data_IF_710536325681
#
_entry.id   IF_710536325681
#
_cell.length_a   1.000
_cell.length_b   1.000
_cell.length_c   1.000
_cell.angle_alpha   90.00
_cell.angle_beta   90.00
_cell.angle_gamma   90.00
#
_symmetry.space_group_name_H-M   'P 1'
#
loop_
_entity.id
_entity.type
_entity.pdbx_description
1 polymer ?
#
# COMPACT_ATOMS: atom_id res chain seq x y z
N UNK A 1 -36.78 -22.24 -16.10
CA UNK A 1 -38.03 -21.72 -16.44
C UNK A 1 -38.62 -23.00 -15.59
N UNK A 2 -39.33 -22.83 -14.07
CA UNK A 2 -39.91 -23.66 -13.29
C UNK A 2 -41.25 -23.62 -13.89
N UNK A 3 -41.74 -24.91 -14.13
CA UNK A 3 -43.32 -25.13 -14.36
C UNK A 3 -43.89 -25.18 -12.86
N UNK A 4 -44.67 -23.78 -12.63
CA UNK A 4 -45.98 -24.65 -11.60
C UNK A 4 -46.38 -24.93 -12.34
N UNK A 5 -46.12 -26.33 -11.21
CA UNK A 5 -47.62 -27.43 -11.95
C UNK A 5 -48.81 -26.80 -11.04
N UNK A 6 -49.57 -26.24 -11.95
CA UNK A 6 -51.03 -25.40 -11.68
C UNK A 6 -51.76 -27.10 -11.53
N UNK A 7 -51.80 -27.51 -10.31
CA UNK A 7 -52.46 -28.71 -9.46
C UNK A 7 -54.07 -28.14 -9.88
N UNK A 8 -54.20 -28.63 -10.93
CA UNK A 8 -56.03 -28.29 -11.65
C UNK A 8 -56.96 -29.12 -10.57
N UNK A 9 -57.24 -28.35 -9.69
CA UNK A 9 -58.09 -29.02 -8.44
C UNK A 9 -59.67 -28.79 -9.17
N UNK A 10 -59.59 -30.00 -9.93
CA UNK A 10 -61.33 -30.10 -10.26
C UNK A 10 -62.03 -30.24 -8.96
N UNK A 11 -62.37 -29.10 -8.44
CA UNK A 11 -63.61 -29.39 -7.52
C UNK A 11 -64.81 -28.87 -8.20
N UNK A 12 -64.98 -30.48 -9.33
CA UNK A 12 -66.27 -30.50 -10.05
C UNK A 12 -66.73 -31.21 -9.11
N UNK A 13 -67.48 -30.70 -7.80
CA UNK A 13 -68.90 -31.46 -7.49
C UNK A 13 -69.34 -30.34 -6.49
N UNK A 14 -69.84 -29.52 -6.45
CA UNK A 14 -70.49 -28.97 -5.58
C UNK A 14 -72.04 -30.07 -5.23
N UNK A 15 -72.12 -30.78 -4.05
CA UNK A 15 -72.80 -31.95 -3.91
C UNK A 15 -73.85 -30.92 -3.32
N UNK A 16 -74.97 -30.80 -4.28
CA UNK A 16 -76.17 -29.96 -4.36
C UNK A 16 -77.21 -30.92 -3.06
N UNK A 17 -76.82 -30.75 -1.76
CA UNK A 17 -77.66 -30.93 -0.45
C UNK A 17 -78.85 -30.96 -1.11
N UNK A 18 -79.43 -32.39 -1.42
CA UNK A 18 -81.05 -32.86 -1.80
C UNK A 18 -81.99 -32.91 -0.20
N UNK A 19 -82.42 -31.68 -0.27
CA UNK A 19 -83.38 -31.52 1.57
C UNK A 19 -84.25 -32.35 1.27
N UNK A 20 -85.03 -32.56 0.05
CA UNK A 20 -86.17 -33.30 0.07
C UNK A 20 -86.00 -34.63 -0.13
N UNK A 21 -85.08 -35.42 -0.49
CA UNK A 21 -84.44 -36.64 -0.25
C UNK A 21 -84.25 -37.08 0.91
N UNK A 22 -83.49 -36.07 1.39
CA UNK A 22 -83.48 -36.75 2.79
C UNK A 22 -84.31 -36.43 3.74
N UNK A 23 -85.46 -35.84 3.57
CA UNK A 23 -86.84 -35.97 4.58
C UNK A 23 -87.29 -37.48 4.10
N UNK A 24 -87.36 -37.43 2.68
CA UNK A 24 -87.97 -38.85 2.48
C UNK A 24 -87.60 -39.94 2.96
N UNK A 25 -86.37 -40.17 3.18
CA UNK A 25 -85.69 -41.17 3.54
C UNK A 25 -85.41 -41.19 5.14
N UNK A 26 -85.74 -39.96 5.69
CA UNK A 26 -86.01 -39.95 7.45
C UNK A 26 -87.32 -40.33 7.65
N UNK A 27 -88.56 -40.42 6.42
CA UNK A 27 -89.83 -40.78 7.19
C UNK A 27 -90.16 -42.38 6.71
N UNK A 28 -89.18 -42.30 5.90
CA UNK A 28 -89.09 -44.32 5.24
C UNK A 28 -88.50 -44.72 6.98
N UNK A 29 -88.08 -43.99 7.39
CA UNK A 29 -87.26 -44.71 8.76
C UNK A 29 -87.60 -44.88 10.02
N UNK A 30 -88.58 -44.07 9.60
CA UNK A 30 -90.06 -43.75 10.80
C UNK A 30 -89.75 -42.67 11.76
N UNK A 31 -89.34 -41.77 11.59
CA UNK A 31 -89.36 -40.74 11.75
C UNK A 31 -90.92 -39.39 11.12
N UNK A 32 -91.34 -38.97 12.32
CA UNK A 32 -92.27 -37.66 12.13
C UNK A 32 -91.58 -36.95 10.91
N UNK A 33 -92.50 -36.27 10.08
CA UNK A 33 -92.61 -35.24 9.30
C UNK A 33 -91.58 -34.25 9.53
N UNK A 34 -92.51 -33.49 10.82
CA UNK A 34 -91.73 -32.67 11.79
C UNK A 34 -90.26 -32.87 11.96
N UNK A 35 -90.01 -34.05 13.04
CA UNK A 35 -88.57 -34.03 13.09
C UNK A 35 -87.75 -34.34 12.32
N UNK A 36 -88.30 -35.06 10.98
CA UNK A 36 -87.20 -35.12 9.95
C UNK A 36 -86.81 -33.67 9.08
N UNK A 37 -87.81 -32.81 9.12
CA UNK A 37 -88.04 -31.60 8.39
C UNK A 37 -86.94 -30.50 9.27
N UNK A 38 -86.90 -30.57 10.67
CA UNK A 38 -86.04 -30.24 11.88
C UNK A 38 -84.68 -30.75 11.69
N UNK A 39 -84.24 -32.42 11.50
CA UNK A 39 -83.38 -32.68 11.67
C UNK A 39 -82.44 -32.09 10.11
N UNK A 40 -83.11 -32.31 9.10
CA UNK A 40 -82.55 -31.37 7.64
C UNK A 40 -82.20 -30.18 8.18
N UNK A 41 -83.03 -29.23 8.44
CA UNK A 41 -82.53 -28.17 8.75
C UNK A 41 -81.56 -27.51 9.40
N UNK A 42 -81.16 -28.40 10.85
CA UNK A 42 -79.85 -28.26 10.92
C UNK A 42 -78.42 -29.04 10.50
N UNK A 43 -78.87 -29.98 9.76
CA UNK A 43 -76.99 -30.80 8.92
C UNK A 43 -77.06 -29.68 8.08
N UNK A 44 -78.54 -29.21 7.35
CA UNK A 44 -78.07 -28.20 6.02
C UNK A 44 -77.22 -27.00 6.85
N UNK A 45 -77.83 -26.45 7.65
CA UNK A 45 -77.53 -25.13 8.77
C UNK A 45 -75.61 -25.33 8.99
N UNK A 46 -74.88 -26.76 9.05
CA UNK A 46 -73.84 -26.85 9.56
C UNK A 46 -73.00 -27.29 8.60
N UNK A 47 -73.85 -27.55 6.88
CA UNK A 47 -72.85 -28.30 6.35
C UNK A 47 -72.93 -26.85 5.19
N UNK A 48 -73.68 -25.89 5.19
CA UNK A 48 -73.39 -24.70 4.65
C UNK A 48 -72.36 -23.33 6.06
N UNK A 49 -72.72 -23.15 7.01
CA UNK A 49 -71.57 -23.05 7.81
C UNK A 49 -70.17 -23.62 7.54
N UNK A 50 -69.88 -25.10 7.00
CA UNK A 50 -68.57 -26.12 6.80
C UNK A 50 -68.22 -25.03 5.47
N UNK A 51 -69.16 -25.00 4.72
CA UNK A 51 -68.53 -24.46 2.81
C UNK A 51 -68.30 -23.11 3.05
N UNK A 52 -68.69 -22.14 4.19
CA UNK A 52 -68.88 -21.27 4.34
C UNK A 52 -67.15 -20.69 4.65
N UNK A 53 -67.04 -21.40 5.90
CA UNK A 53 -65.56 -21.61 6.62
C UNK A 53 -64.37 -22.18 5.55
N UNK A 54 -64.88 -23.63 5.03
CA UNK A 54 -63.77 -23.66 3.65
C UNK A 54 -63.70 -22.32 2.53
N UNK A 55 -64.83 -21.81 2.02
CA UNK A 55 -64.66 -21.23 1.16
C UNK A 55 -64.00 -19.70 1.88
N UNK A 56 -64.10 -19.31 2.94
CA UNK A 56 -63.25 -18.47 4.02
C UNK A 56 -61.19 -18.49 3.86
N UNK A 57 -61.32 -19.29 3.50
CA UNK A 57 -59.54 -20.40 3.75
C UNK A 57 -59.20 -20.02 2.15
N UNK A 58 -60.24 -20.37 1.30
CA UNK A 58 -60.30 -20.57 0.20
C UNK A 58 -59.47 -19.54 -0.62
N UNK A 59 -58.22 -19.22 -1.21
CA UNK A 59 -57.70 -18.05 -2.40
C UNK A 59 -58.40 -17.96 -3.19
N UNK A 60 -59.18 -17.15 -4.06
CA UNK A 60 -59.63 -16.67 -5.25
C UNK A 60 -58.31 -17.01 -6.35
N UNK A 61 -58.59 -17.70 -7.31
CA UNK A 61 -57.78 -17.88 -8.29
C UNK A 61 -57.06 -16.29 -8.63
N UNK A 62 -58.15 -15.31 -8.50
CA UNK A 62 -57.31 -13.58 -9.08
C UNK A 62 -56.54 -13.52 -7.93
N UNK A 63 -56.90 -13.43 -7.01
CA UNK A 63 -55.97 -12.81 -5.62
C UNK A 63 -54.47 -14.13 -5.97
N UNK A 64 -54.72 -15.09 -5.76
CA UNK A 64 -53.57 -15.68 -6.61
C UNK A 64 -52.65 -15.00 -7.45
N UNK A 65 -53.53 -14.87 -8.80
CA UNK A 65 -52.68 -14.37 -9.65
C UNK A 65 -52.31 -13.00 -9.84
N UNK A 66 -52.78 -12.25 -9.10
CA UNK A 66 -52.53 -10.80 -8.80
C UNK A 66 -50.83 -10.87 -8.04
N UNK A 67 -50.84 -11.77 -7.31
CA UNK A 67 -50.24 -11.69 -6.22
C UNK A 67 -48.55 -12.29 -6.76
N UNK A 68 -48.60 -13.39 -7.80
CA UNK A 68 -48.00 -14.09 -8.63
C UNK A 68 -47.67 -12.90 -10.04
N UNK A 69 -48.63 -12.10 -10.21
CA UNK A 69 -48.07 -11.23 -11.06
C UNK A 69 -47.42 -9.74 -10.43
N UNK A 70 -47.77 -9.62 -9.20
CA UNK A 70 -47.10 -8.84 -8.45
C UNK A 70 -45.38 -9.06 -8.13
N UNK A 71 -45.08 -10.44 -7.55
CA UNK A 71 -43.94 -11.03 -7.03
C UNK A 71 -42.99 -10.95 -8.63
N UNK A 72 -43.54 -10.91 -10.07
CA UNK A 72 -42.58 -11.39 -10.75
C UNK A 72 -42.64 -9.57 -11.64
N UNK A 73 -42.94 -8.41 -11.38
CA UNK A 73 -42.90 -7.31 -11.54
C UNK A 73 -41.84 -6.77 -10.39
N UNK A 74 -41.83 -7.26 -9.07
CA UNK A 74 -40.92 -6.55 -8.07
C UNK A 74 -39.44 -7.62 -8.27
N UNK A 75 -39.48 -8.93 -9.24
CA UNK A 75 -38.70 -9.53 -9.44
C UNK A 75 -37.82 -9.01 -10.49
N UNK A 76 -38.59 -8.41 -11.50
CA UNK A 76 -37.81 -7.46 -12.50
C UNK A 76 -37.39 -6.46 -12.20
N UNK A 77 -37.57 -6.08 -11.36
CA UNK A 77 -37.22 -4.86 -10.85
C UNK A 77 -35.55 -4.91 -9.87
N UNK A 78 -35.97 -5.95 -8.97
CA UNK A 78 -35.02 -6.21 -8.24
C UNK A 78 -33.56 -6.81 -9.20
N UNK A 79 -33.88 -7.56 -10.55
CA UNK A 79 -32.78 -7.89 -11.29
C UNK A 79 -32.35 -6.47 -12.27
N UNK A 80 -33.27 -5.42 -12.05
CA UNK A 80 -32.63 -4.28 -12.85
C UNK A 80 -31.75 -3.12 -12.15
N UNK A 81 -32.26 -3.48 -11.20
CA UNK A 81 -31.44 -2.75 -9.83
C UNK A 81 -30.26 -3.03 -9.97
N UNK A 82 -30.15 -5.11 -9.55
CA UNK A 82 -29.17 -5.51 -9.27
C UNK A 82 -27.74 -4.99 -10.64
N UNK A 83 -28.62 -5.50 -11.57
CA UNK A 83 -27.58 -5.24 -13.10
C UNK A 83 -27.15 -4.10 -13.36
N UNK A 84 -27.69 -2.81 -12.75
CA UNK A 84 -27.20 -1.16 -12.91
C UNK A 84 -26.53 -0.95 -11.69
N UNK A 85 -26.28 -1.78 -10.28
CA UNK A 85 -25.17 -1.74 -9.02
C UNK A 85 -24.45 -2.40 -9.68
N UNK A 86 -24.31 -3.68 -9.85
CA UNK A 86 -23.20 -4.34 -10.35
C UNK A 86 -22.22 -3.68 -12.05
N UNK A 87 -23.28 -2.90 -12.83
CA UNK A 87 -22.28 -2.15 -13.63
C UNK A 87 -21.90 -0.96 -13.25
N UNK A 88 -22.05 -0.21 -12.34
CA UNK A 88 -21.89 1.16 -11.80
C UNK A 88 -20.67 0.69 -10.66
N UNK A 89 -20.57 -0.26 -10.03
CA UNK A 89 -19.47 -0.90 -9.05
C UNK A 89 -18.54 -1.27 -10.15
N UNK A 90 -18.57 -2.21 -10.82
CA UNK A 90 -17.73 -2.84 -11.94
C UNK A 90 -17.22 -1.17 -12.70
N UNK A 91 -17.51 -0.45 -12.73
CA UNK A 91 -17.10 0.83 -13.99
C UNK A 91 -16.28 1.65 -12.74
N UNK A 92 -16.58 1.55 -11.40
CA UNK A 92 -15.72 2.56 -10.49
C UNK A 92 -14.67 1.61 -9.89
N UNK A 93 -14.72 0.59 -9.47
CA UNK A 93 -13.61 -0.80 -9.68
C UNK A 93 -12.36 -0.66 -11.06
N UNK A 94 -12.86 -0.54 -11.79
CA UNK A 94 -12.12 -0.57 -13.20
C UNK A 94 -11.52 0.91 -13.35
N UNK A 95 -11.83 2.37 -12.83
CA UNK A 95 -11.75 3.21 -12.20
C UNK A 95 -10.18 3.21 -11.57
N UNK A 96 -10.69 3.11 -10.15
CA UNK A 96 -10.02 2.89 -9.16
C UNK A 96 -8.54 2.01 -9.68
N UNK A 97 -8.76 0.91 -10.35
CA UNK A 97 -7.58 0.28 -10.90
C UNK A 97 -7.26 0.88 -11.82
N UNK A 98 -7.38 1.70 -12.57
CA UNK A 98 -6.44 2.38 -13.87
C UNK A 98 -5.84 3.36 -12.92
N UNK A 99 -6.80 4.22 -11.73
CA UNK A 99 -5.85 5.39 -11.26
C UNK A 99 -4.74 4.78 -10.23
N UNK A 100 -4.71 3.42 -9.54
CA UNK A 100 -3.83 2.85 -8.65
C UNK A 100 -2.57 2.65 -9.69
N UNK A 101 -2.81 1.71 -11.13
CA UNK A 101 -2.03 1.88 -12.07
C UNK A 101 -1.03 2.72 -12.35
N UNK A 102 -2.16 4.18 -12.50
CA UNK A 102 -1.20 5.64 -13.43
C UNK A 102 -0.30 5.91 -12.09
N UNK A 103 -1.06 5.99 -10.38
CA UNK A 103 0.07 6.06 -8.81
C UNK A 103 1.28 5.19 -9.06
N UNK A 104 1.26 3.88 -9.41
CA UNK A 104 2.10 3.02 -9.28
C UNK A 104 3.35 3.21 -10.14
N UNK A 105 2.69 3.63 -11.51
CA UNK A 105 3.81 3.94 -12.22
C UNK A 105 4.51 5.55 -12.20
N UNK A 106 3.77 6.34 -11.82
CA UNK A 106 4.50 7.62 -11.29
C UNK A 106 5.10 7.78 -9.68
N UNK A 107 4.81 6.54 -9.16
CA UNK A 107 5.66 6.99 -7.97
C UNK A 107 7.39 5.90 -8.24
N UNK A 108 7.44 4.97 -8.84
CA UNK A 108 7.93 4.01 -9.77
C UNK A 108 8.86 4.99 -10.93
N UNK A 109 8.60 6.03 -10.96
CA UNK A 109 9.52 6.94 -11.77
C UNK A 109 10.08 8.40 -10.69
N UNK A 110 9.51 8.65 -9.94
CA UNK A 110 9.66 9.54 -8.88
C UNK A 110 10.88 8.85 -8.18
N UNK A 111 10.82 7.54 -7.57
CA UNK A 111 11.65 6.92 -7.05
C UNK A 111 12.82 6.79 -7.77
N UNK A 112 12.97 6.17 -9.37
CA UNK A 112 13.48 6.70 -10.15
C UNK A 112 14.95 7.57 -10.43
N UNK A 113 14.00 8.52 -10.33
CA UNK A 113 14.72 10.20 -10.40
C UNK A 113 15.30 10.22 -9.24
N UNK A 114 14.43 10.03 -8.00
CA UNK A 114 15.08 10.04 -6.87
C UNK A 114 16.43 9.62 -6.25
N UNK A 115 16.57 8.41 -6.67
CA UNK A 115 17.88 7.44 -7.06
C UNK A 115 18.88 7.75 -7.63
N UNK A 116 18.41 8.28 -8.88
CA UNK A 116 19.47 9.01 -9.95
C UNK A 116 20.15 10.15 -9.49
N UNK A 117 19.32 10.94 -8.97
CA UNK A 117 19.71 12.33 -8.13
C UNK A 117 20.52 12.19 -6.65
N UNK A 118 20.22 11.20 -5.79
CA UNK A 118 20.69 11.14 -4.88
C UNK A 118 22.40 10.50 -5.39
N UNK A 119 22.37 9.25 -6.22
CA UNK A 119 23.51 8.97 -6.51
C UNK A 119 24.76 9.76 -7.11
N UNK A 120 23.88 10.99 -8.19
CA UNK A 120 24.40 11.97 -8.54
C UNK A 120 24.94 12.89 -7.74
N UNK A 121 24.38 13.14 -6.70
CA UNK A 121 25.40 13.78 -5.34
C UNK A 121 26.21 13.24 -4.84
N UNK A 122 26.17 11.95 -4.56
CA UNK A 122 26.88 11.35 -3.62
C UNK A 122 28.83 11.11 -4.75
N UNK A 123 28.23 11.27 -5.88
CA UNK A 123 29.40 11.45 -6.91
C UNK A 123 30.45 13.04 -7.33
N UNK A 124 29.22 13.60 -7.24
CA UNK A 124 30.02 15.02 -6.56
C UNK A 124 30.58 14.97 -5.82
N UNK A 125 29.88 14.68 -4.74
CA UNK A 125 30.59 14.88 -2.76
C UNK A 125 32.12 14.22 -3.00
N UNK A 126 31.99 13.05 -3.84
CA UNK A 126 33.66 12.28 -3.90
C UNK A 126 34.27 12.95 -4.84
N UNK A 127 33.84 13.63 -6.11
CA UNK A 127 34.78 14.44 -6.88
C UNK A 127 35.30 15.67 -6.19
N UNK A 128 34.49 16.23 -5.10
CA UNK A 128 35.07 17.41 -4.80
C UNK A 128 35.43 17.03 -3.49
N UNK A 129 35.61 16.26 -2.61
CA UNK A 129 36.23 15.85 -1.89
C UNK A 129 37.47 15.09 -2.01
N UNK A 130 37.60 14.17 -3.29
CA UNK A 130 38.87 13.78 -4.57
C UNK A 130 39.97 15.57 -4.86
N UNK A 131 39.23 15.91 -5.02
CA UNK A 131 39.75 17.41 -5.61
C UNK A 131 40.16 18.34 -3.71
N UNK A 132 39.75 18.43 -3.35
CA UNK A 132 40.00 18.76 -1.92
C UNK A 132 41.32 17.95 -1.06
N UNK A 133 41.30 16.62 -1.15
CA UNK A 133 42.72 16.26 -0.74
C UNK A 133 43.81 16.15 -1.74
N UNK A 134 43.57 16.45 -2.90
CA UNK A 134 44.45 16.81 -3.65
C UNK A 134 45.16 18.13 -3.36
N UNK A 135 44.08 18.83 -3.50
CA UNK A 135 44.90 20.33 -2.84
C UNK A 135 45.67 20.38 -1.71
N UNK A 136 44.84 19.95 -0.73
CA UNK A 136 45.84 19.93 0.47
C UNK A 136 47.42 19.12 0.45
N UNK A 137 46.83 17.96 -0.26
CA UNK A 137 48.55 17.30 -0.87
C UNK A 137 49.07 18.28 -1.20
N UNK A 138 48.79 19.15 -2.11
CA UNK A 138 49.72 19.77 -2.66
C UNK A 138 50.33 21.07 -2.15
N UNK A 139 49.54 21.39 -1.23
CA UNK A 139 49.94 22.47 -0.34
C UNK A 139 51.30 22.12 0.76
N UNK A 140 50.81 20.41 1.19
CA UNK A 140 51.93 19.94 2.03
C UNK A 140 53.17 19.70 1.34
N UNK A 141 52.88 19.20 -0.27
CA UNK A 141 54.52 19.02 -0.74
C UNK A 141 55.00 20.75 -0.48
N UNK A 142 54.17 21.28 -0.99
CA UNK A 142 54.77 23.00 -0.96
C UNK A 142 55.38 22.97 0.53
N UNK A 143 55.12 22.77 1.48
CA UNK A 143 55.49 23.35 2.44
C UNK A 143 56.72 22.40 3.24
N UNK A 144 56.55 20.84 2.75
CA UNK A 144 57.91 20.37 2.59
C UNK A 144 59.07 20.63 2.03
N UNK A 145 58.99 20.80 0.84
CA UNK A 145 59.95 21.71 0.23
C UNK A 145 60.54 23.06 0.40
N UNK A 146 59.32 23.73 0.96
CA UNK A 146 60.25 25.19 1.52
C UNK A 146 60.70 24.95 3.15
N UNK A 147 60.52 23.56 3.30
CA UNK A 147 61.34 22.95 4.94
C UNK A 147 62.74 22.30 4.41
N UNK A 148 62.25 21.73 3.31
CA UNK A 148 63.84 21.09 2.87
C UNK A 148 64.78 22.25 2.66
N UNK A 149 64.17 23.47 1.71
CA UNK A 149 65.10 24.28 1.23
C UNK A 149 65.62 25.14 2.29
N UNK A 150 64.68 25.48 3.61
CA UNK A 150 65.13 26.21 4.59
C UNK A 150 66.58 25.58 5.33
N UNK A 151 66.85 24.01 5.48
CA UNK A 151 67.27 23.01 6.27
C UNK A 151 68.45 23.06 5.54
N UNK A 152 68.48 23.22 3.97
CA UNK A 152 69.49 23.30 3.19
C UNK A 152 70.30 24.74 3.51
N UNK A 153 69.79 25.61 3.37
CA UNK A 153 70.24 27.09 4.24
C UNK A 153 70.85 27.07 5.32
N UNK A 154 70.05 26.76 6.66
CA UNK A 154 70.62 26.67 7.79
C UNK A 154 72.12 25.32 7.54
N UNK A 155 72.30 24.12 7.21
CA UNK A 155 73.09 23.55 6.79
C UNK A 155 74.09 24.40 5.77
N UNK A 156 74.23 25.21 5.01
CA UNK A 156 74.71 25.99 4.56
C UNK A 156 75.60 27.45 5.26
N UNK A 157 74.81 28.02 6.05
CA UNK A 157 74.90 28.81 7.19
C UNK A 157 75.82 27.76 7.89
N UNK A 158 75.88 26.49 8.90
CA UNK A 158 76.79 26.12 9.61
C UNK A 158 78.12 25.91 9.00
N UNK A 159 78.08 25.19 7.83
CA UNK A 159 79.27 25.29 7.16
C UNK A 159 80.45 26.86 6.88
N UNK A 160 79.27 27.47 6.93
CA UNK A 160 80.07 28.66 6.54
C UNK A 160 80.98 29.44 7.91
N UNK A 161 80.06 28.95 8.85
CA UNK A 161 80.39 29.34 10.45
C UNK A 161 81.76 28.45 10.97
N UNK A 162 81.60 26.98 10.01
CA UNK A 162 82.76 26.22 10.78
C UNK A 162 83.96 26.63 9.82
N UNK A 163 83.90 26.99 8.32
CA UNK A 163 84.81 27.64 7.43
C UNK A 163 85.60 28.50 7.92
N UNK A 164 84.98 29.38 8.77
CA UNK A 164 85.08 30.98 9.56
C UNK A 164 85.92 30.74 10.76
N UNK A 165 85.37 29.74 11.56
CA UNK A 165 86.19 29.06 12.72
C UNK A 165 87.43 28.61 11.86
N UNK A 166 87.31 28.06 11.42
CA UNK A 166 88.62 27.06 10.89
C UNK A 166 89.67 27.69 10.39
N UNK A 167 89.44 29.19 9.76
CA UNK A 167 90.47 29.85 9.10
C UNK A 167 90.38 31.40 10.03
N UNK A 168 90.16 31.51 11.31
CA UNK A 168 90.56 32.32 12.31
C UNK A 168 91.87 31.32 13.51
N UNK A 169 90.85 30.05 13.42
CA UNK A 169 92.27 29.42 14.14
C UNK A 169 93.39 29.09 13.07
N UNK A 170 93.44 29.24 11.84
CA UNK A 170 94.39 28.86 11.48
C UNK A 170 95.69 30.16 10.93
N UNK A 171 94.77 31.37 11.00
CA UNK A 171 95.67 32.79 10.98
C UNK A 171 96.19 32.82 12.60
N UNK A 172 95.34 32.53 13.63
CA UNK A 172 95.92 32.39 15.11
C UNK A 172 97.11 31.59 15.57
N UNK A 173 97.15 30.46 14.66
CA UNK A 173 98.53 29.57 14.55
C UNK A 173 99.47 29.95 13.82
N UNK A 174 99.23 30.65 12.47
CA UNK A 174 100.65 31.60 11.91
C UNK A 174 101.27 32.73 12.54
N UNK A 175 99.99 33.21 13.27
CA UNK A 175 100.47 34.42 14.25
C UNK A 175 101.75 34.01 15.17
N UNK A 176 101.23 33.26 16.10
CA UNK A 176 101.81 32.85 16.87
C UNK A 176 102.64 32.12 16.49
N UNK A 177 103.30 30.61 15.71
CA UNK A 177 104.21 30.40 15.07
C UNK A 177 105.73 31.77 15.05
N UNK A 178 104.89 32.69 13.94
CA UNK A 178 105.76 33.53 13.70
C UNK A 178 106.48 34.54 14.70
N UNK A 179 105.32 34.62 15.86
CA UNK A 179 105.78 35.61 17.09
C UNK A 179 107.12 34.76 17.59
N UNK A 180 106.50 33.29 17.62
CA UNK A 180 107.63 32.26 18.80
C UNK A 180 109.10 32.49 17.70
N UNK A 181 108.98 32.06 16.15
CA UNK A 181 110.48 32.72 15.52
C UNK A 181 110.89 33.19 15.57
N UNK A 182 110.46 34.95 15.32
CA UNK A 182 110.59 36.04 16.12
C UNK A 182 111.66 36.25 17.16
N UNK A 183 111.01 35.65 18.12
CA UNK A 183 111.70 35.70 19.36
C UNK A 183 113.09 34.86 19.46
N UNK A 184 113.29 33.81 18.53
CA UNK A 184 114.16 32.69 18.63
C UNK A 184 114.98 33.44 18.22
N UNK A 185 114.39 33.91 16.72
CA UNK A 185 115.44 35.02 16.05
C UNK A 185 116.27 35.89 16.99
N UNK A 186 115.32 36.86 17.47
CA UNK A 186 116.21 37.70 18.15
C UNK A 186 116.89 37.59 19.65
N UNK A 187 116.42 36.28 19.97
CA UNK A 187 117.72 35.69 20.95
C UNK A 187 118.60 35.41 20.49
N UNK A 188 118.77 34.66 19.28
CA UNK A 188 119.84 34.12 18.26
C UNK A 188 120.66 35.43 18.18
N UNK A 189 120.28 36.34 18.20
CA UNK A 189 121.20 37.53 17.58
C UNK A 189 122.05 38.45 19.00
N UNK A 190 120.64 38.21 19.81
CA UNK A 190 121.79 38.83 21.48
C UNK A 190 122.76 37.86 21.97
N UNK A 191 122.90 36.41 21.65
CA UNK A 191 123.55 35.62 22.18
C UNK A 191 124.76 35.01 21.61
N UNK A 192 124.68 35.46 20.38
CA UNK A 192 126.15 35.68 19.07
C UNK A 192 126.38 35.99 18.32
#
# INVERSE_FOLDING_TARGET
>A
MIRLGLCKRELGTITKFDTKKFVQSLEKGGFTQKEAETAVEIVNKAVNDGISLLAKNLVTTEKLSSVAYQQKVDFAKLKGELQTLDKSEFTNLKKEQEQLRTNLTNLKNRMREEITKSLAGVRLDLNLEKGRIREEGSVHELKIEDTYTRIDEEIANVQLQIKSVRTQVTQWLIGVSSGTAALVFTFFRFFG
#
